data_IF_000439169535
#
_entry.id   IF_000439169535
#
_cell.length_a   1.000
_cell.length_b   1.000
_cell.length_c   1.000
_cell.angle_alpha   90.00
_cell.angle_beta   90.00
_cell.angle_gamma   90.00
#
_symmetry.space_group_name_H-M   'P 1'
#
loop_
_entity.id
_entity.type
_entity.pdbx_description
1 polymer ?
#
# COMPACT_ATOMS: atom_id res chain seq x y z
N UNK A 1 -5.11 4.55 20.21
CA UNK A 1 -6.10 4.88 19.21
C UNK A 1 -5.59 4.53 18.30
N UNK A 2 -5.91 3.89 17.23
CA UNK A 2 -5.07 4.09 16.08
C UNK A 2 -6.15 4.23 15.06
N UNK A 3 -5.47 5.21 13.83
CA UNK A 3 -6.17 5.97 12.81
C UNK A 3 -5.95 5.07 11.70
N UNK A 4 -7.02 5.10 10.38
CA UNK A 4 -6.79 4.90 9.39
C UNK A 4 -6.27 6.18 8.67
N UNK A 5 -5.55 5.69 7.44
CA UNK A 5 -4.57 6.62 6.76
C UNK A 5 -4.73 5.66 5.38
N UNK A 6 -5.01 6.56 4.39
CA UNK A 6 -4.72 6.16 2.85
C UNK A 6 -2.87 6.48 2.24
N UNK A 7 -2.54 5.87 1.84
CA UNK A 7 -1.20 6.54 1.04
C UNK A 7 -1.57 7.08 -0.47
N UNK A 8 -0.84 8.36 -0.36
CA UNK A 8 -0.77 9.47 -1.53
C UNK A 8 0.38 9.23 -2.80
N UNK A 9 1.41 9.08 -1.79
CA UNK A 9 2.63 8.96 -2.68
C UNK A 9 3.58 7.59 -2.04
N UNK A 10 4.43 7.12 -2.25
CA UNK A 10 5.22 6.01 -2.17
C UNK A 10 6.27 6.19 -1.11
N UNK A 11 6.36 5.50 -0.09
CA UNK A 11 6.79 6.32 1.29
C UNK A 11 6.99 4.67 2.08
N UNK A 12 8.28 5.02 2.47
CA UNK A 12 8.74 3.75 4.01
C UNK A 12 8.14 4.39 5.09
N UNK A 13 7.58 3.23 5.99
CA UNK A 13 7.37 3.51 7.59
C UNK A 13 8.70 3.47 8.18
N UNK A 14 8.75 3.83 9.58
CA UNK A 14 10.13 3.78 9.66
C UNK A 14 10.56 2.56 10.32
N UNK A 15 9.82 1.33 10.28
CA UNK A 15 10.00 0.22 10.27
C UNK A 15 10.57 -0.39 8.79
N UNK A 16 10.78 0.55 7.97
CA UNK A 16 11.01 -0.16 6.94
C UNK A 16 10.04 -0.50 5.35
N UNK A 17 8.84 -0.84 6.30
CA UNK A 17 8.17 -1.36 5.07
C UNK A 17 7.55 -0.22 4.08
N UNK A 18 7.86 -0.91 2.90
CA UNK A 18 7.30 0.22 2.06
C UNK A 18 5.69 0.24 1.62
N UNK A 19 5.09 1.09 1.29
CA UNK A 19 3.45 1.58 1.55
C UNK A 19 3.31 2.11 0.12
N UNK A 20 2.22 1.37 -0.34
CA UNK A 20 1.81 2.01 -1.89
C UNK A 20 0.83 3.02 -2.21
N UNK A 21 0.88 3.34 -3.35
CA UNK A 21 -0.07 4.74 -3.29
C UNK A 21 -1.78 3.53 -3.25
N UNK A 22 -2.55 3.99 -2.63
CA UNK A 22 -3.86 3.79 -2.97
C UNK A 22 -3.80 2.85 -1.69
N UNK A 23 -2.66 2.05 -1.02
CA UNK A 23 -3.09 1.39 0.02
C UNK A 23 -3.58 2.07 1.20
N UNK A 24 -4.27 1.40 2.35
CA UNK A 24 -4.93 2.01 3.23
C UNK A 24 -4.23 1.00 4.86
N UNK A 25 -4.13 1.48 5.41
CA UNK A 25 -3.38 0.85 7.04
C UNK A 25 -3.50 1.87 7.81
N UNK A 26 -3.45 1.03 8.78
CA UNK A 26 -3.95 1.93 10.73
C UNK A 26 -2.44 1.91 11.01
N UNK A 27 -2.22 3.17 11.45
CA UNK A 27 -1.26 3.71 12.65
C UNK A 27 -1.91 4.30 13.38
N UNK A 28 -0.71 4.77 14.18
CA UNK A 28 -0.86 5.84 15.54
C UNK A 28 -1.41 7.29 14.91
N UNK A 29 -1.79 7.66 15.88
CA UNK A 29 -2.55 9.23 15.73
C UNK A 29 -1.22 9.88 14.94
N UNK A 30 -0.02 10.00 16.09
CA UNK A 30 1.24 10.47 15.88
C UNK A 30 1.86 10.54 14.62
N UNK A 31 1.89 9.37 14.08
CA UNK A 31 2.70 9.06 12.77
C UNK A 31 1.46 9.25 11.77
N UNK A 32 0.49 8.81 12.01
CA UNK A 32 -0.41 9.58 10.65
C UNK A 32 -0.34 11.17 10.65
N UNK A 33 -0.11 11.95 11.65
CA UNK A 33 0.04 13.44 11.61
C UNK A 33 1.13 13.92 11.24
N UNK A 34 1.96 13.28 10.86
CA UNK A 34 3.68 13.55 10.50
C UNK A 34 3.43 13.00 8.93
N UNK A 35 2.78 11.87 8.74
CA UNK A 35 2.95 11.39 7.51
C UNK A 35 1.65 12.42 6.47
N UNK A 36 0.91 12.84 7.42
CA UNK A 36 0.24 13.80 6.61
C UNK A 36 0.63 15.04 6.16
N UNK A 37 1.09 15.48 7.31
CA UNK A 37 1.96 17.08 7.51
C UNK A 37 3.10 16.97 6.13
N UNK A 38 3.82 15.70 6.18
CA UNK A 38 4.76 15.42 4.76
C UNK A 38 4.05 14.91 3.34
N UNK A 39 2.39 15.05 3.63
CA UNK A 39 1.88 15.04 2.43
C UNK A 39 1.64 13.22 1.92
N UNK A 40 2.64 12.47 2.51
CA UNK A 40 2.70 11.07 1.85
C UNK A 40 1.37 9.80 2.48
N UNK A 41 0.25 10.75 3.15
CA UNK A 41 -0.61 9.68 3.61
C UNK A 41 -1.85 11.11 3.62
N UNK A 42 -3.46 10.53 3.78
CA UNK A 42 -4.26 11.14 3.99
C UNK A 42 -5.22 10.50 4.60
N UNK A 43 -5.86 11.36 6.02
CA UNK A 43 -6.44 10.55 6.85
C UNK A 43 -7.64 10.16 6.62
N UNK A 44 -7.93 8.78 6.35
CA UNK A 44 -9.66 8.58 5.87
C UNK A 44 -10.46 8.96 6.85
N UNK A 45 -10.86 10.30 6.22
CA UNK A 45 -12.87 10.78 7.31
C UNK A 45 -13.38 9.37 6.93
N UNK A 46 -14.24 8.59 7.72
CA UNK A 46 -15.88 8.33 7.67
C UNK A 46 -15.49 6.74 7.15
N UNK A 47 -15.01 5.48 7.34
CA UNK A 47 -14.75 4.70 7.51
C UNK A 47 -15.79 4.05 9.36
N UNK A 48 -17.02 4.48 9.01
CA UNK A 48 -17.90 3.05 9.90
C UNK A 48 -17.32 1.87 8.96
N UNK A 49 -16.78 1.44 10.40
CA UNK A 49 -15.80 -0.07 9.43
C UNK A 49 -16.76 -1.25 9.13
N UNK A 50 -16.77 -1.10 7.93
CA UNK A 50 -17.81 -2.39 7.19
C UNK A 50 -16.75 -3.48 8.05
N UNK A 51 -17.91 -4.00 8.56
CA UNK A 51 -17.28 -5.25 9.75
C UNK A 51 -16.21 -6.40 8.60
N UNK A 52 -15.29 -6.64 9.16
CA UNK A 52 -14.49 -7.76 8.52
C UNK A 52 -15.20 -8.67 7.93
N UNK A 53 -16.01 -8.50 6.76
CA UNK A 53 -17.06 -9.82 6.10
C UNK A 53 -15.79 -10.92 5.36
N UNK A 54 -15.21 -11.91 6.33
CA UNK A 54 -14.90 -13.05 5.74
C UNK A 54 -13.69 -12.92 5.77
N UNK A 55 -12.53 -14.01 6.52
CA UNK A 55 -11.49 -14.71 5.86
C UNK A 55 -11.78 -14.79 4.24
N UNK A 56 -10.77 -14.98 3.54
CA UNK A 56 -10.37 -15.75 2.35
C UNK A 56 -9.34 -15.66 2.36
N UNK A 57 -8.47 -16.74 2.92
CA UNK A 57 -7.12 -17.16 2.51
C UNK A 57 -6.59 -17.03 1.21
N UNK A 58 -5.53 -16.78 1.03
CA UNK A 58 -4.65 -17.24 0.24
C UNK A 58 -4.67 -18.14 -0.80
N UNK A 59 -4.63 -17.56 -2.23
CA UNK A 59 -4.37 -18.36 -3.58
C UNK A 59 -3.42 -18.06 -4.12
N UNK A 60 -2.10 -18.60 -4.05
CA UNK A 60 -1.25 -18.49 -4.89
C UNK A 60 -1.03 -18.86 -6.14
N UNK A 61 -0.66 -18.31 -7.42
CA UNK A 61 -0.76 -18.99 -8.74
C UNK A 61 0.78 -18.25 -9.34
N UNK A 62 1.59 -19.04 -9.00
CA UNK A 62 2.93 -19.13 -9.69
C UNK A 62 3.04 -19.47 -11.01
N UNK A 63 3.05 -19.32 -12.15
CA UNK A 63 2.89 -19.96 -13.47
C UNK A 63 1.94 -18.71 -14.59
N UNK A 64 2.83 -17.95 -15.55
CA UNK A 64 3.41 -18.64 -16.49
C UNK A 64 4.46 -17.31 -16.66
N UNK A 65 5.79 -17.58 -17.17
CA UNK A 65 6.51 -17.82 -18.52
C UNK A 65 6.09 -17.55 -19.65
N UNK A 66 6.72 -16.52 -20.19
CA UNK A 66 7.20 -16.50 -21.76
C UNK A 66 7.64 -15.65 -22.94
N UNK A 67 8.16 -15.07 -23.38
CA UNK A 67 8.66 -14.44 -24.60
C UNK A 67 8.36 -13.18 -25.25
N UNK A 68 8.93 -12.25 -25.10
CA UNK A 68 9.17 -12.00 -26.32
C UNK A 68 10.68 -11.21 -26.54
N UNK A 69 11.78 -11.43 -27.32
CA UNK A 69 13.09 -11.32 -27.50
C UNK A 69 12.71 -10.27 -28.52
N UNK A 70 12.98 -8.82 -28.66
CA UNK A 70 12.74 -7.84 -29.39
C UNK A 70 14.23 -6.76 -29.15
N UNK A 71 15.26 -7.04 -29.36
CA UNK A 71 16.23 -5.90 -30.09
C UNK A 71 17.29 -6.42 -30.18
N UNK A 72 18.11 -6.28 -30.93
CA UNK A 72 19.95 -6.84 -30.88
C UNK A 72 20.64 -5.28 -31.57
N UNK A 73 21.78 -5.59 -31.05
CA UNK A 73 22.14 -4.54 -31.43
C UNK A 73 22.91 -4.62 -32.77
N UNK A 74 22.32 -3.66 -33.56
CA UNK A 74 23.31 -4.07 -35.12
C UNK A 74 23.71 -2.79 -35.54
N UNK A 75 25.03 -2.65 -35.55
CA UNK A 75 26.00 -1.87 -35.94
C UNK A 75 26.44 -0.72 -35.01
#
# INVERSE_FOLDING_TARGET
>A
MSVQVKVSFPHKDRQGTAHEVGEVYACSEQEAQTRVNDGFVRRVEGTTQPEPAGESKALKTEQSRKAAEAKAPAK
#
